data_IF_117468856479
#
_entry.id   IF_117468856479
#
_cell.length_a   1.000
_cell.length_b   1.000
_cell.length_c   1.000
_cell.angle_alpha   90.00
_cell.angle_beta   90.00
_cell.angle_gamma   90.00
#
_symmetry.space_group_name_H-M   'P 1'
#
loop_
_entity.id
_entity.type
_entity.pdbx_description
1 polymer ?
#
# COMPACT_ATOMS: atom_id res chain seq x y z
N UNK A 1 0.40 -47.07 34.19
CA UNK A 1 1.26 -48.07 33.34
C UNK A 1 1.51 -47.00 32.22
N UNK A 2 2.51 -46.51 32.88
CA UNK A 2 3.92 -46.82 32.08
C UNK A 2 3.78 -46.56 30.72
N UNK A 3 4.41 -45.42 30.11
CA UNK A 3 5.82 -44.95 30.07
C UNK A 3 6.38 -45.84 28.68
N UNK A 4 7.17 -44.57 27.73
CA UNK A 4 7.97 -44.99 26.52
C UNK A 4 8.11 -43.85 26.49
N UNK A 5 9.48 -43.86 26.48
CA UNK A 5 10.34 -42.80 26.01
C UNK A 5 11.18 -42.16 24.91
N UNK A 6 11.32 -40.87 25.08
CA UNK A 6 12.53 -40.14 23.56
C UNK A 6 13.50 -40.68 23.85
N UNK A 7 14.16 -40.53 22.27
CA UNK A 7 15.65 -41.26 22.08
C UNK A 7 15.52 -39.85 21.05
N UNK A 8 16.56 -38.59 21.61
CA UNK A 8 17.03 -38.09 20.14
C UNK A 8 18.18 -38.67 19.33
N UNK A 9 17.98 -39.01 17.95
CA UNK A 9 18.74 -39.14 16.98
C UNK A 9 20.33 -38.12 17.05
N UNK A 10 21.11 -38.55 17.30
CA UNK A 10 22.41 -37.96 17.04
C UNK A 10 23.27 -38.49 15.56
N UNK A 11 23.26 -37.12 14.83
CA UNK A 11 24.26 -37.25 13.38
C UNK A 11 25.12 -37.29 13.67
N UNK A 12 26.15 -38.18 13.74
CA UNK A 12 27.56 -37.67 14.04
C UNK A 12 28.05 -37.32 12.46
N UNK A 13 29.00 -36.74 12.21
CA UNK A 13 30.08 -36.22 10.85
C UNK A 13 31.50 -37.13 11.91
N UNK A 14 32.49 -37.57 11.18
CA UNK A 14 33.58 -37.50 11.40
C UNK A 14 34.51 -36.35 11.08
N UNK A 15 35.48 -35.87 11.40
CA UNK A 15 36.35 -34.91 11.91
C UNK A 15 37.59 -35.02 10.40
N UNK A 16 37.63 -34.47 9.41
CA UNK A 16 38.70 -34.23 8.19
C UNK A 16 39.55 -33.03 9.12
N UNK A 17 40.94 -33.88 8.98
CA UNK A 17 42.33 -32.80 9.25
C UNK A 17 42.38 -31.90 8.10
N UNK A 18 42.68 -30.95 7.96
CA UNK A 18 43.17 -29.98 6.99
C UNK A 18 44.62 -29.35 7.58
N UNK A 19 45.89 -29.97 7.25
CA UNK A 19 47.21 -29.46 7.93
C UNK A 19 47.30 -28.23 6.76
N UNK A 20 47.78 -27.07 7.50
CA UNK A 20 48.62 -25.51 6.94
C UNK A 20 48.61 -25.55 5.10
N UNK A 21 48.22 -24.21 4.68
CA UNK A 21 48.89 -23.82 3.76
C UNK A 21 48.55 -22.62 4.15
N UNK A 22 50.19 -21.47 4.60
CA UNK A 22 50.09 -20.02 4.89
C UNK A 22 49.92 -19.64 3.46
N UNK A 23 49.65 -18.18 3.44
CA UNK A 23 49.74 -17.09 2.84
C UNK A 23 49.25 -16.85 1.32
N UNK A 24 48.02 -16.01 1.46
CA UNK A 24 47.84 -15.12 -0.07
C UNK A 24 46.49 -14.04 0.88
N UNK A 25 46.91 -12.94 0.76
CA UNK A 25 46.52 -11.63 0.52
C UNK A 25 44.88 -11.65 0.40
N UNK A 26 44.15 -11.16 1.56
CA UNK A 26 42.72 -10.47 0.79
C UNK A 26 42.87 -9.39 -0.15
N UNK A 27 42.06 -10.20 -1.81
CA UNK A 27 41.80 -9.30 -2.64
C UNK A 27 40.74 -8.47 -2.30
N UNK A 28 41.11 -7.20 -1.99
CA UNK A 28 39.83 -5.97 -2.15
C UNK A 28 39.20 -6.62 -3.13
N UNK A 29 37.75 -6.91 -3.27
CA UNK A 29 36.81 -6.73 -4.67
C UNK A 29 36.41 -5.03 -4.41
N UNK A 30 37.12 -4.40 -5.12
CA UNK A 30 36.81 -2.89 -6.11
C UNK A 30 35.46 -3.25 -6.58
N UNK A 31 34.31 -2.89 -6.00
CA UNK A 31 32.76 -3.02 -6.49
C UNK A 31 32.74 -1.73 -6.89
N UNK A 32 32.79 -1.95 -8.79
CA UNK A 32 32.67 -0.96 -9.85
C UNK A 32 31.25 -0.19 -9.35
N UNK A 33 31.18 1.22 -9.50
CA UNK A 33 30.09 1.85 -9.25
C UNK A 33 29.26 1.18 -10.42
N UNK A 34 27.99 1.13 -9.96
CA UNK A 34 26.64 0.16 -10.58
C UNK A 34 26.61 1.51 -11.31
N UNK A 35 26.72 1.90 -12.81
CA UNK A 35 26.29 3.00 -13.60
C UNK A 35 24.18 3.20 -13.57
N UNK A 36 24.27 4.03 -13.02
CA UNK A 36 22.69 4.64 -12.35
C UNK A 36 22.43 4.02 -13.86
N UNK A 37 20.68 3.80 -14.32
CA UNK A 37 19.99 3.40 -15.43
C UNK A 37 19.75 4.62 -15.64
N UNK A 38 19.95 5.08 -16.76
CA UNK A 38 19.74 6.20 -18.18
C UNK A 38 17.81 6.13 -18.05
N UNK A 39 17.32 7.12 -17.61
CA UNK A 39 15.93 6.92 -17.25
C UNK A 39 15.12 7.30 -19.24
N UNK A 40 15.84 7.13 -19.65
CA UNK A 40 15.18 7.08 -21.06
C UNK A 40 15.07 6.24 -22.17
N UNK A 41 14.51 5.52 -21.76
CA UNK A 41 14.05 4.14 -22.85
C UNK A 41 12.26 3.46 -22.56
N UNK A 42 11.29 3.99 -22.94
CA UNK A 42 9.91 3.04 -22.82
C UNK A 42 10.32 1.28 -22.56
N UNK A 43 10.17 0.89 -21.23
CA UNK A 43 10.65 -0.56 -21.64
C UNK A 43 10.02 -1.40 -22.46
N UNK A 44 10.67 -2.02 -23.48
CA UNK A 44 10.07 -2.79 -24.38
C UNK A 44 9.50 -3.46 -23.32
N UNK A 45 7.99 -3.80 -23.29
CA UNK A 45 7.31 -4.84 -22.52
C UNK A 45 7.67 -6.06 -23.00
N UNK A 46 8.23 -6.88 -22.57
CA UNK A 46 8.44 -8.73 -22.58
C UNK A 46 7.65 -9.36 -22.23
N UNK A 47 6.82 -8.80 -20.95
CA UNK A 47 5.96 -9.53 -20.66
C UNK A 47 4.33 -9.46 -20.63
N UNK A 48 3.88 -10.62 -21.04
CA UNK A 48 2.41 -10.96 -21.60
C UNK A 48 1.58 -10.55 -20.56
N UNK A 49 1.80 -9.49 -19.09
CA UNK A 49 0.77 -9.09 -18.35
C UNK A 49 1.59 -8.03 -17.81
N UNK A 50 1.02 -7.02 -17.28
CA UNK A 50 1.40 -5.26 -16.84
C UNK A 50 0.21 -4.63 -16.49
N UNK A 51 1.01 -3.71 -15.42
CA UNK A 51 -0.24 -2.60 -15.14
C UNK A 51 0.27 -1.14 -15.56
N UNK A 52 -0.29 -0.64 -15.92
CA UNK A 52 -0.40 1.17 -16.21
C UNK A 52 -0.85 1.53 -15.17
N UNK A 53 0.15 2.93 -14.80
CA UNK A 53 0.02 3.52 -13.63
C UNK A 53 0.23 4.70 -14.66
N UNK A 54 -1.41 5.73 -14.50
CA UNK A 54 -1.61 6.99 -14.82
C UNK A 54 -1.50 8.04 -13.71
N UNK A 55 -0.05 8.50 -13.58
CA UNK A 55 0.66 9.60 -12.71
C UNK A 55 0.06 10.89 -13.41
N UNK A 56 -0.99 11.17 -14.32
CA UNK A 56 -1.85 12.37 -14.49
C UNK A 56 -3.13 12.12 -14.33
N UNK A 57 -3.66 11.08 -13.47
CA UNK A 57 -4.90 10.48 -13.11
C UNK A 57 -4.61 11.01 -11.51
N UNK A 58 -3.07 10.49 -11.33
CA UNK A 58 -2.58 10.53 -9.52
C UNK A 58 -2.70 11.86 -9.30
N UNK A 59 -1.90 12.98 -10.11
CA UNK A 59 -2.32 14.38 -10.12
C UNK A 59 -2.99 14.86 -9.75
N UNK A 60 -3.99 14.75 -10.60
CA UNK A 60 -6.04 15.07 -10.67
C UNK A 60 -5.80 14.62 -9.06
N UNK A 61 -6.43 13.66 -8.97
CA UNK A 61 -6.75 13.11 -7.75
C UNK A 61 -5.92 14.04 -6.53
N UNK A 62 -4.43 13.98 -6.24
CA UNK A 62 -4.09 14.85 -5.69
C UNK A 62 -4.66 16.20 -5.32
N UNK A 63 -4.67 17.12 -6.57
CA UNK A 63 -5.24 18.54 -6.97
C UNK A 63 -7.09 18.36 -5.80
N UNK A 64 -8.02 17.23 -6.71
CA UNK A 64 -9.44 17.02 -5.81
C UNK A 64 -9.39 16.99 -4.90
N UNK A 65 -8.22 16.16 -4.18
CA UNK A 65 -8.45 16.23 -2.68
C UNK A 65 -7.79 17.47 -1.94
N UNK A 66 -7.02 18.31 -2.64
CA UNK A 66 -6.62 19.57 -1.91
C UNK A 66 -7.84 20.59 -2.26
N UNK A 67 -8.30 20.73 -3.53
CA UNK A 67 -9.34 21.61 -3.36
C UNK A 67 -10.15 21.55 -2.57
N UNK A 68 -10.83 20.02 -2.32
CA UNK A 68 -11.99 19.76 -1.75
C UNK A 68 -11.83 19.80 0.36
N UNK A 69 -10.58 19.71 0.55
CA UNK A 69 -10.52 20.47 2.12
C UNK A 69 -10.10 21.88 2.00
N UNK A 70 -9.78 22.52 0.65
CA UNK A 70 -9.47 23.98 0.86
C UNK A 70 -7.88 24.16 1.19
N UNK A 71 -7.28 25.52 1.13
CA UNK A 71 -5.96 26.06 1.54
C UNK A 71 -5.30 25.74 2.85
N UNK A 72 -6.25 25.86 3.79
CA UNK A 72 -5.77 26.10 5.23
C UNK A 72 -5.57 24.43 6.02
N UNK A 73 -5.47 23.58 4.98
CA UNK A 73 -5.77 21.91 5.37
C UNK A 73 -4.28 21.45 4.61
N UNK A 74 -3.22 21.26 5.42
CA UNK A 74 -2.05 20.09 4.66
C UNK A 74 -2.80 18.84 4.06
N UNK A 75 -1.88 18.35 2.74
CA UNK A 75 -2.30 17.41 2.68
C UNK A 75 -0.88 16.13 2.36
N UNK A 76 -1.08 15.18 3.57
CA UNK A 76 -0.03 13.96 3.75
C UNK A 76 -0.22 13.01 3.00
N UNK A 77 0.17 12.75 1.64
CA UNK A 77 -0.09 11.99 0.74
C UNK A 77 0.49 10.37 1.08
N UNK A 78 -0.51 9.78 1.53
CA UNK A 78 -0.29 7.80 1.95
C UNK A 78 0.35 7.32 0.56
N UNK A 79 1.47 7.05 0.39
CA UNK A 79 1.88 6.13 -0.43
C UNK A 79 3.19 4.92 0.30
N UNK A 80 2.73 4.42 1.07
CA UNK A 80 2.77 3.24 1.36
C UNK A 80 2.56 2.01 1.37
N UNK A 81 3.11 0.75 1.32
CA UNK A 81 2.87 -0.03 0.97
C UNK A 81 3.25 -0.63 -0.59
N UNK A 82 4.44 0.16 -1.27
CA UNK A 82 4.57 0.64 -3.04
C UNK A 82 3.45 1.62 -3.12
N UNK A 83 2.79 2.88 -2.78
CA UNK A 83 2.22 3.34 -3.06
C UNK A 83 0.81 2.70 -3.56
N UNK A 84 0.09 1.55 -2.57
CA UNK A 84 -0.81 0.66 -2.50
C UNK A 84 -0.48 -0.29 -4.10
N UNK A 85 0.44 -0.85 -4.31
CA UNK A 85 0.92 -1.61 -5.26
C UNK A 85 1.11 -1.04 -6.65
N UNK A 86 1.45 0.95 -6.77
CA UNK A 86 1.13 1.79 -8.26
C UNK A 86 3.07 1.95 -8.18
N UNK A 87 3.79 1.86 -7.09
CA UNK A 87 4.90 2.26 -7.34
C UNK A 87 5.45 3.48 -6.56
N UNK A 88 5.86 3.38 -5.45
CA UNK A 88 6.13 4.25 -4.26
C UNK A 88 6.83 5.66 -5.01
N UNK A 89 8.50 5.39 -5.58
CA UNK A 89 9.04 6.09 -6.19
C UNK A 89 8.45 6.94 -6.80
N UNK A 90 7.91 6.24 -7.99
CA UNK A 90 7.10 7.35 -9.25
C UNK A 90 6.06 8.23 -9.31
N UNK A 91 5.44 7.38 -7.97
CA UNK A 91 4.08 8.58 -7.46
C UNK A 91 4.68 9.49 -6.93
N UNK A 92 5.66 9.16 -5.80
CA UNK A 92 5.88 10.12 -4.95
C UNK A 92 6.40 10.97 -5.84
N UNK A 93 7.47 10.86 -6.51
CA UNK A 93 8.28 12.21 -7.55
C UNK A 93 7.02 12.83 -8.38
N UNK A 94 5.57 12.18 -8.84
CA UNK A 94 4.70 12.96 -9.38
C UNK A 94 4.44 13.75 -8.58
N UNK A 95 4.31 13.29 -7.21
CA UNK A 95 2.84 13.94 -6.58
C UNK A 95 3.99 15.36 -5.59
N UNK A 96 5.06 14.92 -5.58
CA UNK A 96 5.99 16.02 -5.39
C UNK A 96 6.07 17.44 -6.43
N UNK A 97 6.05 17.01 -7.61
CA UNK A 97 5.74 17.75 -8.43
C UNK A 97 4.74 19.01 -8.62
N UNK A 98 3.67 18.40 -8.31
CA UNK A 98 2.55 19.05 -7.38
C UNK A 98 2.40 19.53 -6.83
N UNK A 99 3.85 19.95 -5.58
CA UNK A 99 3.93 20.52 -4.72
C UNK A 99 3.47 19.62 -3.20
N UNK A 100 3.06 17.82 -3.13
CA UNK A 100 3.13 17.34 -1.95
C UNK A 100 3.85 17.93 -0.76
N UNK A 101 3.83 18.18 0.37
CA UNK A 101 4.64 18.70 1.28
C UNK A 101 4.87 17.54 2.29
N UNK A 102 4.42 16.57 2.09
CA UNK A 102 4.32 15.43 3.37
C UNK A 102 3.69 13.95 1.86
N UNK A 103 4.80 13.10 2.76
CA UNK A 103 4.40 11.68 2.04
C UNK A 103 4.14 10.88 3.80
N UNK A 104 2.77 9.76 3.55
CA UNK A 104 2.99 9.44 4.85
C UNK A 104 3.80 7.66 4.18
N UNK A 105 4.44 6.92 4.67
CA UNK A 105 4.85 5.49 4.72
C UNK A 105 4.80 4.96 6.01
N UNK A 106 4.83 3.07 5.69
CA UNK A 106 5.00 2.36 6.59
C UNK A 106 6.06 2.26 7.93
N UNK A 107 7.12 2.41 7.52
CA UNK A 107 8.38 2.18 8.09
C UNK A 107 9.23 2.81 7.18
N UNK A 108 10.95 2.75 7.73
CA UNK A 108 12.17 3.36 7.71
C UNK A 108 12.27 2.81 6.16
N UNK A 109 12.12 1.62 5.78
CA UNK A 109 12.57 0.71 4.68
C UNK A 109 11.78 2.00 3.70
N UNK A 110 10.62 2.25 3.47
CA UNK A 110 9.68 2.83 3.02
C UNK A 110 10.63 4.23 2.06
N UNK A 111 10.10 4.39 3.38
CA UNK A 111 11.27 6.44 3.53
C UNK A 111 12.29 5.97 2.71
N UNK A 112 13.46 5.42 3.12
CA UNK A 112 14.31 5.10 2.19
C UNK A 112 14.78 4.78 0.63
N UNK A 113 13.74 4.25 0.48
CA UNK A 113 13.48 4.27 -0.65
C UNK A 113 13.46 5.15 -1.64
N UNK A 114 11.79 6.20 -0.83
CA UNK A 114 11.92 7.42 -1.16
C UNK A 114 12.71 8.37 -1.43
N UNK A 115 14.03 8.70 -0.17
CA UNK A 115 15.26 9.30 -0.19
C UNK A 115 16.08 9.29 -1.36
N UNK A 116 16.24 7.53 -1.71
CA UNK A 116 17.05 6.99 -2.93
C UNK A 116 16.28 7.52 -4.01
N UNK A 117 15.15 7.47 -4.55
CA UNK A 117 14.21 8.48 -5.65
C UNK A 117 14.48 9.61 -5.46
N UNK A 118 15.15 10.24 -4.63
CA UNK A 118 15.28 12.04 -4.42
C UNK A 118 14.61 12.66 -4.63
N UNK A 119 13.33 11.91 -3.20
CA UNK A 119 12.26 12.84 -2.74
C UNK A 119 12.79 13.65 -1.33
N UNK A 120 12.65 15.06 -1.74
CA UNK A 120 12.75 15.83 -0.65
C UNK A 120 11.72 16.27 0.47
N UNK A 121 10.36 16.46 0.16
CA UNK A 121 9.53 16.34 1.11
C UNK A 121 9.35 15.12 2.01
N UNK A 122 8.68 16.10 3.36
CA UNK A 122 8.76 15.36 4.61
C UNK A 122 7.92 13.93 4.54
N UNK A 123 9.06 13.40 5.05
CA UNK A 123 8.54 11.54 5.51
C UNK A 123 7.89 11.14 6.45
N UNK A 124 6.53 11.12 6.40
CA UNK A 124 6.22 10.42 8.05
C UNK A 124 6.23 8.94 8.39
N UNK A 125 6.88 8.19 9.35
CA UNK A 125 6.95 7.26 9.35
C UNK A 125 5.42 7.08 10.22
N UNK A 126 4.54 6.64 9.56
CA UNK A 126 3.24 6.17 10.51
C UNK A 126 2.86 4.80 11.29
N UNK A 127 4.17 4.29 11.15
CA UNK A 127 3.33 2.44 12.52
C UNK A 127 5.06 3.18 13.19
N UNK A 128 5.47 4.47 13.40
CA UNK A 128 7.13 4.78 14.45
C UNK A 128 8.02 3.99 13.93
N UNK A 129 8.91 3.88 14.98
CA UNK A 129 10.03 3.18 14.43
C UNK A 129 10.45 1.49 15.17
N UNK A 130 11.49 1.23 14.62
CA UNK A 130 11.76 -0.48 15.20
C UNK A 130 13.09 0.13 15.94
N UNK A 131 13.69 -0.85 17.39
CA UNK A 131 15.02 -0.60 17.80
C UNK A 131 15.79 -1.19 16.70
N UNK A 132 16.98 0.02 16.72
CA UNK A 132 18.12 0.11 15.80
C UNK A 132 17.78 0.93 14.10
N UNK A 133 16.90 1.60 14.09
CA UNK A 133 16.42 2.16 13.84
C UNK A 133 16.72 4.00 13.41
N UNK A 134 17.35 3.95 14.56
CA UNK A 134 17.27 5.90 15.21
C UNK A 134 18.02 6.59 14.85
N UNK A 135 19.34 6.40 14.45
CA UNK A 135 20.49 6.77 13.85
C UNK A 135 20.28 7.09 12.77
N UNK A 136 19.27 5.95 11.77
CA UNK A 136 19.10 6.25 10.26
C UNK A 136 17.93 7.46 9.87
N UNK A 137 16.97 7.01 11.03
CA UNK A 137 15.90 8.23 11.13
C UNK A 137 16.24 9.49 11.20
N UNK A 138 17.36 9.98 12.01
CA UNK A 138 17.75 10.98 12.27
C UNK A 138 18.48 11.17 11.04
N UNK A 139 19.52 10.76 10.71
CA UNK A 139 20.29 10.61 9.26
C UNK A 139 19.77 11.32 7.97
N UNK A 140 18.29 10.61 7.93
CA UNK A 140 17.73 10.73 6.62
C UNK A 140 16.23 11.81 6.92
N UNK A 141 16.33 12.52 8.30
CA UNK A 141 15.20 13.72 8.37
C UNK A 141 13.96 13.20 8.41
N UNK A 142 14.14 11.72 9.21
CA UNK A 142 12.23 10.93 8.77
C UNK A 142 11.62 11.81 10.33
N UNK A 143 10.32 11.66 10.59
CA UNK A 143 9.63 11.80 10.91
C UNK A 143 8.74 11.07 12.02
N UNK A 144 9.18 10.43 12.36
CA UNK A 144 8.51 8.94 13.56
C UNK A 144 7.08 9.57 14.06
N UNK A 145 6.05 9.08 14.06
CA UNK A 145 5.33 8.77 15.08
C UNK A 145 5.27 7.82 16.42
N UNK A 146 5.29 8.55 17.50
CA UNK A 146 5.82 8.10 18.87
C UNK A 146 4.41 8.02 19.69
N UNK A 147 4.35 7.09 20.72
CA UNK A 147 3.45 6.39 21.37
C UNK A 147 3.78 6.02 22.73
N UNK A 148 4.98 5.41 22.89
CA UNK A 148 6.01 4.61 23.74
C UNK A 148 7.13 5.56 24.35
N UNK A 149 7.37 5.03 25.73
CA UNK A 149 8.77 6.41 26.09
C UNK A 149 9.67 5.94 25.27
N UNK A 150 9.91 4.43 25.37
CA UNK A 150 11.18 4.19 24.61
C UNK A 150 11.70 4.37 23.27
N UNK A 151 10.09 5.00 22.39
CA UNK A 151 10.52 6.11 21.15
C UNK A 151 10.86 7.18 21.26
N UNK A 152 10.87 7.54 22.58
CA UNK A 152 11.30 8.95 23.27
C UNK A 152 12.84 8.99 23.33
N UNK A 153 12.96 8.19 24.65
CA UNK A 153 14.24 7.90 24.68
C UNK A 153 15.31 7.63 23.79
N UNK A 154 14.64 6.57 22.93
CA UNK A 154 16.06 6.25 22.04
C UNK A 154 16.07 7.25 20.92
N UNK A 155 15.58 7.87 20.34
CA UNK A 155 15.12 9.11 19.72
C UNK A 155 15.91 10.08 19.96
N UNK A 156 15.76 10.81 21.21
CA UNK A 156 16.52 11.29 21.95
C UNK A 156 18.24 11.20 22.31
N UNK A 157 18.35 10.11 22.68
CA UNK A 157 19.59 9.34 22.46
C UNK A 157 20.33 9.61 20.95
N UNK A 158 19.54 9.76 20.24
CA UNK A 158 20.22 9.37 19.17
C UNK A 158 20.14 10.95 18.30
N UNK A 159 19.59 11.55 18.37
CA UNK A 159 19.42 13.06 18.10
C UNK A 159 20.37 14.18 18.85
N UNK A 160 20.15 13.82 20.36
CA UNK A 160 21.60 14.35 21.18
C UNK A 160 22.93 14.23 20.73
N UNK A 161 23.15 12.60 20.21
CA UNK A 161 24.69 12.10 19.26
C UNK A 161 24.84 13.08 18.78
N UNK A 162 23.79 13.54 17.39
CA UNK A 162 23.76 14.31 16.30
C UNK A 162 23.75 15.62 16.49
N UNK A 163 23.72 15.95 17.86
CA UNK A 163 23.23 17.72 18.23
C UNK A 163 22.08 18.44 17.20
N UNK A 164 21.12 17.43 17.06
CA UNK A 164 20.24 18.02 16.48
C UNK A 164 18.58 18.19 16.42
N UNK A 165 18.18 18.84 16.27
CA UNK A 165 16.61 18.53 16.89
C UNK A 165 15.84 17.62 15.63
N UNK A 166 14.94 16.40 16.51
CA UNK A 166 14.16 15.93 15.50
C UNK A 166 12.51 16.26 15.68
N UNK A 167 11.92 16.27 14.74
CA UNK A 167 10.58 16.33 14.79
C UNK A 167 9.82 15.37 14.87
N UNK A 168 8.95 15.11 16.09
CA UNK A 168 7.80 13.66 16.09
C UNK A 168 6.55 14.16 16.08
N UNK A 169 5.55 13.30 15.93
CA UNK A 169 4.34 13.26 16.23
C UNK A 169 4.06 12.32 17.02
N UNK A 170 3.27 12.80 17.91
CA UNK A 170 2.20 11.59 18.95
C UNK A 170 1.39 11.06 18.33
N UNK A 171 1.01 9.54 18.29
CA UNK A 171 -0.22 9.26 18.63
C UNK A 171 -0.89 8.81 19.90
N UNK A 172 -2.26 9.33 19.65
CA UNK A 172 -3.61 8.99 20.73
C UNK A 172 -3.66 7.91 20.25
N UNK A 173 -4.23 6.78 20.66
CA UNK A 173 -5.30 5.83 20.87
C UNK A 173 -6.78 5.91 21.47
N UNK A 174 -8.11 6.85 20.39
CA UNK A 174 -8.78 6.88 20.85
C UNK A 174 -10.11 6.22 20.17
N UNK A 175 -9.64 4.77 20.41
CA UNK A 175 -10.76 3.30 19.80
C UNK A 175 -10.10 2.76 18.60
N UNK A 176 -9.02 2.88 18.06
CA UNK A 176 -8.79 1.73 17.28
C UNK A 176 -7.89 0.83 17.53
N UNK A 177 -7.49 0.59 19.15
CA UNK A 177 -6.48 -0.14 19.66
C UNK A 177 -5.58 -0.99 19.31
N UNK A 178 -4.93 -0.26 18.48
CA UNK A 178 -3.72 -1.03 17.64
C UNK A 178 -2.61 -0.48 17.81
N UNK A 179 -2.13 1.15 17.62
CA UNK A 179 -1.39 1.74 18.19
C UNK A 179 -1.50 3.05 18.46
N UNK A 180 -0.74 3.74 19.80
CA UNK A 180 -0.81 5.02 20.32
C UNK A 180 -1.20 5.24 21.62
N UNK A 181 -0.89 6.50 22.35
CA UNK A 181 -0.46 6.10 23.79
C UNK A 181 -2.38 6.24 23.98
N UNK A 182 -2.79 5.64 25.36
CA UNK A 182 -4.30 5.79 25.67
C UNK A 182 -3.90 7.07 26.59
N UNK A 183 -4.85 7.80 26.70
CA UNK A 183 -5.73 9.02 27.01
C UNK A 183 -5.34 9.04 28.39
N UNK A 184 -5.27 7.74 29.29
CA UNK A 184 -4.93 7.75 30.85
C UNK A 184 -3.09 7.54 31.14
N UNK A 185 -2.27 7.25 29.94
CA UNK A 185 -1.24 6.98 30.15
C UNK A 185 -0.30 8.14 29.44
N UNK A 186 -1.30 9.29 28.98
CA UNK A 186 -0.69 10.51 28.12
C UNK A 186 0.27 11.64 28.88
N UNK A 187 -0.03 11.89 30.20
CA UNK A 187 1.16 12.26 31.39
C UNK A 187 2.21 12.41 31.39
N UNK A 188 2.22 10.56 31.43
CA UNK A 188 3.93 10.06 31.40
C UNK A 188 4.43 10.33 30.42
N UNK A 189 3.81 10.38 28.69
CA UNK A 189 4.46 10.50 27.58
C UNK A 189 4.70 12.04 27.39
N UNK A 190 3.65 12.95 27.84
CA UNK A 190 4.04 14.32 28.09
C UNK A 190 5.85 14.78 29.31
N UNK A 191 5.43 13.46 29.99
CA UNK A 191 6.89 14.19 30.98
C UNK A 191 7.85 14.14 30.07
N UNK A 192 8.24 12.59 29.39
CA UNK A 192 9.03 12.24 28.20
C UNK A 192 9.40 13.17 27.61
N UNK A 193 8.24 13.70 26.69
CA UNK A 193 8.76 14.59 25.70
C UNK A 193 9.14 15.89 26.15
N UNK A 194 9.01 16.54 27.54
CA UNK A 194 9.32 17.61 28.07
C UNK A 194 10.72 17.38 28.63
N UNK A 195 11.11 16.22 28.82
CA UNK A 195 12.66 15.96 28.72
C UNK A 195 13.65 15.47 28.26
N UNK A 196 12.83 15.68 27.10
CA UNK A 196 13.67 15.26 25.69
C UNK A 196 13.68 16.92 24.65
N UNK A 197 15.01 17.38 25.04
CA UNK A 197 15.55 19.09 24.18
C UNK A 197 15.74 18.92 22.92
N UNK A 198 15.92 17.42 22.49
CA UNK A 198 16.56 17.66 21.19
C UNK A 198 15.05 16.67 20.39
N UNK A 199 14.16 16.38 20.66
CA UNK A 199 12.53 15.83 20.47
C UNK A 199 12.22 17.38 20.02
N UNK A 200 10.94 17.60 18.99
CA UNK A 200 10.44 18.64 18.84
C UNK A 200 8.45 17.89 18.90
N UNK A 201 7.92 17.78 19.46
CA UNK A 201 6.67 18.07 18.98
C UNK A 201 6.12 18.83 17.90
N UNK A 202 6.18 18.34 16.73
CA UNK A 202 5.21 18.81 15.46
C UNK A 202 4.10 18.25 15.06
N UNK A 203 3.53 17.46 15.42
CA UNK A 203 2.41 17.07 15.08
C UNK A 203 1.65 16.17 16.83
N UNK A 204 0.51 15.71 16.42
CA UNK A 204 -0.31 14.86 16.87
C UNK A 204 -1.62 14.42 15.94
N UNK A 205 -1.33 12.78 16.12
CA UNK A 205 -2.71 12.37 15.52
C UNK A 205 -3.36 11.33 16.31
N UNK A 206 -4.44 11.23 15.82
CA UNK A 206 -5.04 9.53 15.61
C UNK A 206 -5.39 8.87 14.52
N UNK A 207 -6.45 7.76 14.43
CA UNK A 207 -7.05 7.22 13.38
C UNK A 207 -8.20 6.05 13.54
N UNK A 208 -9.13 6.61 12.82
CA UNK A 208 -10.44 6.33 12.64
C UNK A 208 -10.80 4.40 12.45
N UNK A 209 -11.24 4.14 13.61
CA UNK A 209 -11.61 2.37 13.44
C UNK A 209 -12.85 2.57 12.22
N UNK A 210 -13.49 3.21 12.26
CA UNK A 210 -14.61 3.66 11.31
C UNK A 210 -15.10 4.69 11.15
N UNK A 211 -15.20 5.32 9.78
CA UNK A 211 -15.32 6.46 9.49
C UNK A 211 -17.21 6.15 9.17
N UNK A 212 -18.14 4.80 8.86
CA UNK A 212 -19.21 4.84 8.53
C UNK A 212 -19.95 4.61 9.53
N UNK A 213 -19.52 4.85 10.77
CA UNK A 213 -20.57 4.89 12.03
C UNK A 213 -19.94 6.26 12.72
N UNK A 214 -21.15 7.01 12.55
CA UNK A 214 -21.48 8.12 12.85
C UNK A 214 -21.05 8.12 14.44
N UNK A 215 -22.00 8.01 15.75
CA UNK A 215 -21.16 8.21 16.72
C UNK A 215 -20.22 7.55 17.69
N UNK A 216 -19.64 6.47 16.47
CA UNK A 216 -18.18 5.99 17.10
C UNK A 216 -17.25 7.11 16.73
N UNK A 217 -17.36 7.60 15.66
CA UNK A 217 -16.57 8.55 14.72
C UNK A 217 -16.76 9.87 15.93
N UNK A 218 -17.88 10.19 16.40
CA UNK A 218 -17.93 11.28 17.18
C UNK A 218 -17.06 10.71 18.40
N UNK A 219 -17.72 9.72 19.26
CA UNK A 219 -16.98 9.75 20.60
C UNK A 219 -14.99 9.86 20.32
N UNK A 220 -14.66 8.66 19.08
CA UNK A 220 -13.18 8.80 18.63
C UNK A 220 -12.27 10.24 18.40
N UNK A 221 -13.31 11.13 18.02
CA UNK A 221 -13.11 13.00 17.84
C UNK A 221 -13.03 13.45 19.52
N UNK A 222 -14.01 13.28 20.00
CA UNK A 222 -13.64 13.56 21.37
C UNK A 222 -13.26 13.16 22.39
N UNK A 223 -12.90 12.12 22.19
CA UNK A 223 -11.35 12.04 22.84
C UNK A 223 -10.24 12.40 22.81
N UNK A 224 -10.18 12.48 21.09
CA UNK A 224 -8.83 13.54 20.95
C UNK A 224 -8.77 15.41 21.28
N UNK A 225 -10.07 15.50 20.99
CA UNK A 225 -10.25 16.90 22.07
C UNK A 225 -9.67 16.99 23.27
N UNK A 226 -10.00 15.67 24.08
CA UNK A 226 -10.10 15.86 25.59
C UNK A 226 -8.13 15.79 25.43
N UNK A 227 -7.78 15.06 24.83
CA UNK A 227 -6.07 14.84 24.77
C UNK A 227 -5.13 16.12 24.31
N UNK A 228 -6.17 16.94 22.94
CA UNK A 228 -5.67 17.95 22.82
C UNK A 228 -5.60 18.89 23.88
N UNK A 229 -6.73 19.32 24.26
CA UNK A 229 -6.63 19.50 25.76
C UNK A 229 -5.70 19.52 27.14
N UNK A 230 -5.26 18.38 27.32
CA UNK A 230 -4.29 17.95 28.09
C UNK A 230 -2.82 18.72 27.86
N UNK A 231 -3.23 18.36 26.30
CA UNK A 231 -1.24 18.87 25.73
C UNK A 231 -1.71 20.35 25.87
N UNK A 232 -2.33 20.87 25.32
CA UNK A 232 -2.42 22.45 25.74
C UNK A 232 -2.50 22.88 27.00
N UNK A 233 -2.57 22.66 27.88
CA UNK A 233 -2.25 22.68 29.45
C UNK A 233 -1.09 22.23 30.07
N UNK A 234 -0.34 21.19 29.29
CA UNK A 234 0.90 21.34 29.46
C UNK A 234 1.74 22.17 28.50
N UNK A 235 1.34 23.24 28.09
CA UNK A 235 2.06 23.95 26.79
C UNK A 235 2.65 23.62 26.03
N UNK A 236 2.10 22.01 25.29
CA UNK A 236 2.41 21.57 24.46
C UNK A 236 1.34 22.15 23.05
N UNK A 237 1.54 22.92 22.22
CA UNK A 237 0.61 22.80 21.22
C UNK A 237 1.08 22.99 19.43
N UNK A 238 0.97 21.44 19.19
CA UNK A 238 1.91 21.04 18.14
C UNK A 238 1.07 21.74 16.70
N UNK A 239 1.45 22.26 15.39
CA UNK A 239 1.07 23.02 14.60
C UNK A 239 -0.11 21.85 13.79
N UNK A 240 0.88 20.49 13.71
CA UNK A 240 0.24 19.81 12.80
C UNK A 240 -0.84 19.06 13.66
N UNK A 241 -2.24 18.90 13.25
CA UNK A 241 -2.71 17.81 13.71
C UNK A 241 -3.78 17.33 13.04
N UNK A 242 -3.73 16.14 13.10
CA UNK A 242 -4.67 15.03 11.86
C UNK A 242 -5.38 13.94 12.57
N UNK A 243 -6.41 13.70 12.09
CA UNK A 243 -7.56 12.63 12.24
C UNK A 243 -7.62 11.73 11.16
N UNK A 244 -7.94 12.73 9.79
CA UNK A 244 -8.87 12.24 8.86
C UNK A 244 -7.90 11.37 7.83
N UNK A 245 -8.35 10.03 7.59
CA UNK A 245 -7.81 9.56 6.37
C UNK A 245 -8.83 9.52 5.11
N UNK A 246 -8.47 8.71 4.39
CA UNK A 246 -9.53 9.12 2.87
C UNK A 246 -10.73 8.64 2.79
N UNK A 247 -11.34 7.83 3.90
CA UNK A 247 -12.76 8.24 4.37
C UNK A 247 -13.11 9.18 5.05
N UNK A 248 -12.46 10.01 5.99
CA UNK A 248 -13.10 10.82 6.41
C UNK A 248 -12.53 12.44 5.88
N UNK A 249 -11.53 11.89 4.99
CA UNK A 249 -11.68 13.21 4.42
C UNK A 249 -12.27 14.18 3.36
N UNK A 250 -12.88 12.74 2.72
CA UNK A 250 -14.08 12.84 1.59
C UNK A 250 -15.38 13.01 2.45
N UNK A 251 -16.06 12.49 3.67
CA UNK A 251 -16.84 12.38 4.21
C UNK A 251 -16.82 13.61 5.63
N UNK A 252 -16.17 13.73 6.03
CA UNK A 252 -16.28 14.67 7.38
C UNK A 252 -15.13 15.40 7.90
N UNK A 253 -16.30 17.00 7.08
CA UNK A 253 -15.07 18.04 7.36
C UNK A 253 -14.65 18.61 8.36
N UNK A 254 -15.34 18.36 9.61
CA UNK A 254 -15.29 18.10 11.17
C UNK A 254 -13.99 17.84 11.65
N UNK A 255 -13.21 16.60 10.30
CA UNK A 255 -11.93 15.67 11.16
C UNK A 255 -10.71 16.39 10.37
N UNK A 256 -10.76 17.27 9.71
CA UNK A 256 -9.86 17.88 8.85
C UNK A 256 -8.42 18.44 9.31
N UNK A 257 -8.89 18.81 10.54
CA UNK A 257 -7.95 19.88 11.43
C UNK A 257 -6.75 20.70 10.17
N UNK A 258 -5.49 20.83 10.53
CA UNK A 258 -4.23 21.58 10.05
C UNK A 258 -3.54 20.30 8.82
N UNK A 259 -3.54 18.83 8.97
CA UNK A 259 -3.37 17.74 8.21
C UNK A 259 -4.10 16.85 7.49
N UNK A 260 -4.31 16.44 6.67
CA UNK A 260 -5.03 15.03 5.97
C UNK A 260 -4.21 14.28 5.45
N UNK A 261 -4.79 13.16 5.73
CA UNK A 261 -3.76 11.62 5.27
C UNK A 261 -4.78 10.96 4.42
N UNK A 262 -4.90 11.02 3.62
CA UNK A 262 -5.38 10.52 1.72
C UNK A 262 -4.18 9.24 0.99
N UNK A 263 -4.85 8.31 1.80
CA UNK A 263 -3.99 6.68 0.57
C UNK A 263 -5.28 6.62 -0.33
N UNK A 264 -5.91 5.53 -0.57
CA UNK A 264 -6.77 5.22 -1.52
C UNK A 264 -7.41 6.20 -2.46
N UNK A 265 -8.11 7.40 -1.82
CA UNK A 265 -8.57 8.16 -2.66
C UNK A 265 -7.44 9.00 -3.71
N UNK A 266 -6.23 9.26 -3.58
CA UNK A 266 -5.37 9.57 -3.95
C UNK A 266 -5.25 8.57 -5.41
N UNK A 267 -5.71 7.12 -5.64
CA UNK A 267 -5.70 6.20 -6.66
C UNK A 267 -7.07 5.57 -7.31
N UNK A 268 -7.79 6.92 -7.14
CA UNK A 268 -9.15 6.92 -7.38
C UNK A 268 -10.30 6.09 -6.91
N UNK A 269 -9.80 5.29 -5.60
CA UNK A 269 -11.14 4.83 -5.09
C UNK A 269 -11.94 5.68 -3.95
N UNK A 270 -12.86 6.28 -4.36
CA UNK A 270 -13.94 7.47 -3.91
C UNK A 270 -15.09 6.80 -2.74
N UNK A 271 -15.39 5.45 -3.36
CA UNK A 271 -16.40 4.63 -3.42
C UNK A 271 -16.27 3.82 -2.03
N UNK A 272 -15.95 4.65 -0.60
CA UNK A 272 -15.82 3.37 0.23
C UNK A 272 -17.21 2.83 0.49
N UNK A 273 -17.51 1.57 -0.21
CA UNK A 273 -19.12 1.14 0.14
C UNK A 273 -19.20 0.96 1.42
N UNK A 274 -20.12 1.52 1.91
CA UNK A 274 -20.63 1.78 3.61
C UNK A 274 -22.84 0.95 3.15
N UNK A 275 -22.33 -0.11 3.35
CA UNK A 275 -23.45 -0.99 3.30
C UNK A 275 -24.68 0.39 4.32
N UNK A 276 -25.31 0.87 3.25
CA UNK A 276 -26.70 1.53 3.99
C UNK A 276 -26.58 3.35 4.07
N UNK A 277 -25.15 3.46 3.16
CA UNK A 277 -24.78 4.92 3.12
C UNK A 277 -25.07 5.14 1.49
N UNK A 278 -25.44 6.83 1.35
CA UNK A 278 -25.07 7.07 0.00
C UNK A 278 -23.77 7.23 -0.33
N UNK A 279 -22.70 6.88 -1.51
CA UNK A 279 -21.49 7.60 -1.68
C UNK A 279 -21.66 9.32 -1.59
N UNK A 280 -20.18 9.47 -1.04
CA UNK A 280 -20.23 10.65 -0.95
C UNK A 280 -19.58 11.38 -2.41
N UNK A 281 -20.66 12.26 -2.89
CA UNK A 281 -20.07 12.93 -3.77
C UNK A 281 -18.66 14.06 -3.78
N UNK A 282 -17.83 13.96 -4.18
CA UNK A 282 -16.62 14.70 -4.03
C UNK A 282 -17.24 15.29 -5.20
N UNK A 283 -17.05 16.79 -5.01
CA UNK A 283 -17.18 18.12 -5.91
C UNK A 283 -16.39 17.75 -7.37
N UNK A 284 -15.36 16.87 -7.25
CA UNK A 284 -14.40 16.52 -8.50
C UNK A 284 -14.22 14.94 -8.29
N UNK A 285 -14.91 14.16 -9.22
CA UNK A 285 -14.51 13.15 -9.64
C UNK A 285 -12.91 12.38 -9.81
N UNK A 286 -13.10 11.30 -8.73
CA UNK A 286 -11.75 11.07 -8.90
C UNK A 286 -11.62 9.69 -10.02
N UNK A 287 -10.25 9.76 -10.45
CA UNK A 287 -9.65 8.47 -11.40
C UNK A 287 -9.00 7.64 -11.20
N UNK A 288 -9.73 6.28 -11.38
CA UNK A 288 -8.85 5.24 -10.89
C UNK A 288 -7.09 5.09 -11.71
N UNK A 289 -5.79 4.75 -10.71
CA UNK A 289 -5.26 5.23 -10.94
C UNK A 289 -4.33 4.11 -11.77
N UNK A 290 -5.02 2.77 -11.90
CA UNK A 290 -4.11 1.75 -12.41
C UNK A 290 -5.32 0.86 -13.10
N UNK A 291 -4.72 0.69 -14.31
CA UNK A 291 -5.32 -0.81 -15.28
C UNK A 291 -4.49 -1.41 -15.22
N UNK A 292 -4.80 -2.50 -14.96
CA UNK A 292 -4.39 -4.18 -15.37
C UNK A 292 -4.37 -4.82 -16.31
N UNK A 293 -3.49 -5.07 -17.27
CA UNK A 293 -3.47 -5.89 -18.53
C UNK A 293 -3.01 -6.94 -18.40
N UNK A 294 -3.32 -7.35 -19.70
CA UNK A 294 -2.29 -8.90 -20.08
C UNK A 294 -3.05 -9.65 -21.40
N UNK A 295 -2.24 -10.34 -22.28
CA UNK A 295 -2.74 -10.99 -23.73
C UNK A 295 -2.85 -12.43 -23.37
N UNK A 296 -3.95 -12.51 -24.28
CA UNK A 296 -4.27 -14.05 -24.47
C UNK A 296 -2.78 -14.85 -25.74
N UNK A 297 -2.72 -15.52 -24.79
CA UNK A 297 -1.76 -16.45 -25.53
C UNK A 297 -1.84 -17.90 -26.01
N UNK A 298 -2.96 -18.11 -25.91
CA UNK A 298 -3.76 -19.69 -26.66
C UNK A 298 -4.86 -19.16 -26.35
N UNK A 299 -5.66 -20.39 -27.30
CA UNK A 299 -7.26 -20.52 -27.81
C UNK A 299 -7.64 -22.08 -28.02
N UNK A 300 -8.70 -22.37 -27.65
CA UNK A 300 -9.50 -23.51 -27.38
C UNK A 300 -10.73 -23.80 -27.70
N UNK A 301 -10.80 -24.46 -29.36
CA UNK A 301 -12.36 -24.88 -29.12
C UNK A 301 -12.58 -26.37 -28.61
N UNK A 302 -13.62 -26.23 -27.61
CA UNK A 302 -13.92 -27.17 -26.89
C UNK A 302 -15.20 -27.75 -27.18
N UNK A 303 -15.66 -29.21 -26.49
CA UNK A 303 -16.72 -29.56 -27.00
C UNK A 303 -17.38 -29.42 -25.74
N UNK A 304 -18.93 -29.47 -25.72
CA UNK A 304 -20.12 -30.06 -24.75
C UNK A 304 -18.97 -31.24 -23.57
N UNK A 305 -19.69 -30.90 -22.87
CA UNK A 305 -19.28 -32.01 -21.61
C UNK A 305 -17.74 -31.81 -21.59
N UNK A 306 -17.03 -30.88 -21.71
CA UNK A 306 -15.32 -31.09 -20.98
C UNK A 306 -15.69 -30.05 -20.41
N UNK A 307 -14.72 -30.94 -19.16
CA UNK A 307 -14.07 -29.86 -17.82
C UNK A 307 -12.92 -28.88 -18.38
N UNK A 308 -13.23 -27.58 -17.63
CA UNK A 308 -11.69 -26.92 -17.78
C UNK A 308 -11.26 -26.32 -16.07
N UNK A 309 -9.83 -26.89 -16.51
CA UNK A 309 -8.99 -26.50 -15.72
C UNK A 309 -9.05 -27.29 -14.36
N UNK A 310 -8.44 -26.83 -13.29
CA UNK A 310 -8.41 -27.94 -12.26
C UNK A 310 -9.42 -28.05 -11.47
N UNK A 311 -9.69 -29.26 -10.61
CA UNK A 311 -10.89 -29.97 -9.85
C UNK A 311 -12.38 -30.13 -11.75
N UNK A 312 -12.11 -29.36 -12.49
CA UNK A 312 -13.42 -29.43 -13.61
C UNK A 312 -14.48 -28.93 -12.89
N UNK A 313 -14.24 -27.73 -12.28
CA UNK A 313 -15.20 -26.73 -11.29
C UNK A 313 -15.83 -26.02 -12.45
N UNK A 314 -16.12 -26.06 -13.83
CA UNK A 314 -16.95 -26.03 -15.09
C UNK A 314 -16.60 -26.66 -15.68
N UNK A 315 -17.48 -27.18 -16.65
CA UNK A 315 -18.29 -27.84 -17.55
C UNK A 315 -18.82 -27.53 -18.68
N UNK A 316 -18.44 -26.96 -19.79
CA UNK A 316 -19.03 -26.17 -21.02
C UNK A 316 -20.11 -27.29 -21.48
N UNK A 317 -21.33 -26.78 -21.48
CA UNK A 317 -22.52 -26.94 -22.03
C UNK A 317 -22.64 -26.83 -23.16
N UNK A 318 -22.15 -26.18 -24.48
CA UNK A 318 -22.13 -25.86 -25.82
C UNK A 318 -20.48 -25.85 -26.29
N UNK A 319 -20.41 -26.48 -27.92
CA UNK A 319 -19.18 -26.05 -28.23
C UNK A 319 -18.74 -24.82 -27.83
N UNK A 320 -17.71 -24.43 -27.10
CA UNK A 320 -16.82 -23.31 -26.48
C UNK A 320 -15.37 -23.05 -27.04
N UNK A 321 -15.45 -21.55 -27.29
CA UNK A 321 -14.29 -21.05 -27.49
C UNK A 321 -13.63 -20.33 -26.41
N UNK A 322 -12.40 -21.47 -25.86
CA UNK A 322 -11.64 -20.81 -24.45
C UNK A 322 -10.40 -20.46 -24.81
N UNK A 323 -10.22 -19.02 -23.75
CA UNK A 323 -9.07 -18.80 -24.11
C UNK A 323 -7.86 -18.57 -22.92
N UNK A 324 -7.06 -18.78 -23.12
CA UNK A 324 -6.07 -19.13 -22.10
C UNK A 324 -5.19 -17.49 -22.08
N UNK A 325 -5.12 -16.69 -20.42
CA UNK A 325 -4.39 -15.63 -19.98
C UNK A 325 -3.30 -16.16 -19.17
N UNK A 326 -1.75 -15.72 -19.55
CA UNK A 326 -0.90 -15.68 -18.58
C UNK A 326 -1.15 -14.64 -17.70
N UNK A 327 -1.74 -15.29 -16.70
CA UNK A 327 -1.57 -14.44 -15.03
C UNK A 327 -2.73 -15.31 -14.66
N UNK A 328 -2.24 -15.61 -13.13
CA UNK A 328 -2.74 -16.20 -12.23
C UNK A 328 -2.75 -15.32 -10.57
N UNK A 329 -3.07 -16.56 -9.30
CA UNK A 329 -2.47 -15.87 -8.04
C UNK A 329 -1.17 -15.43 -7.68
N UNK A 330 -1.01 -16.04 -8.41
CA UNK A 330 0.93 -15.51 -7.54
C UNK A 330 1.34 -14.03 -8.55
N UNK A 331 0.50 -13.80 -9.20
CA UNK A 331 0.25 -11.97 -10.02
C UNK A 331 -0.76 -11.05 -9.28
N UNK A 332 -1.11 -11.86 -8.61
CA UNK A 332 -2.21 -11.11 -7.92
C UNK A 332 -3.55 -11.25 -8.50
N UNK A 333 -4.11 -12.24 -9.61
CA UNK A 333 -5.20 -12.72 -9.81
C UNK A 333 -5.82 -13.32 -8.80
N UNK A 334 -6.76 -13.48 -7.91
CA UNK A 334 -7.26 -14.06 -7.06
C UNK A 334 -8.00 -14.98 -7.04
N UNK A 335 -7.47 -15.96 -6.67
CA UNK A 335 -7.82 -17.63 -6.77
C UNK A 335 -9.62 -17.75 -6.84
N UNK A 336 -10.42 -16.44 -5.92
CA UNK A 336 -11.76 -16.77 -5.18
C UNK A 336 -12.61 -15.90 -6.58
N UNK A 337 -12.00 -15.25 -7.73
CA UNK A 337 -12.33 -15.56 -9.12
C UNK A 337 -12.86 -16.48 -9.55
N UNK A 338 -12.22 -17.82 -9.34
CA UNK A 338 -12.48 -18.68 -10.50
C UNK A 338 -14.53 -18.98 -10.45
N UNK A 339 -14.49 -19.33 -11.69
CA UNK A 339 -16.12 -19.39 -12.11
C UNK A 339 -17.10 -17.90 -11.55
N UNK A 340 -16.39 -16.93 -11.01
CA UNK A 340 -17.27 -15.51 -10.74
C UNK A 340 -16.59 -14.69 -10.94
N UNK A 341 -15.63 -14.62 -11.27
CA UNK A 341 -14.84 -13.17 -11.99
C UNK A 341 -14.94 -13.05 -13.75
N UNK A 342 -15.18 -11.96 -14.56
CA UNK A 342 -14.22 -11.53 -15.53
C UNK A 342 -13.43 -10.70 -16.11
N UNK A 343 -13.11 -11.14 -16.95
CA UNK A 343 -12.58 -9.87 -17.92
C UNK A 343 -12.77 -9.17 -18.94
N UNK A 344 -12.06 -8.09 -19.61
CA UNK A 344 -13.09 -7.56 -20.59
C UNK A 344 -12.15 -7.98 -22.39
N UNK A 345 -12.91 -8.44 -23.03
CA UNK A 345 -11.85 -8.77 -24.12
C UNK A 345 -12.88 -8.17 -25.71
N UNK A 346 -11.83 -7.38 -26.48
CA UNK A 346 -12.30 -6.48 -27.38
C UNK A 346 -13.71 -5.85 -26.87
N UNK A 347 -13.40 -4.81 -25.52
CA UNK A 347 -14.77 -4.73 -25.21
C UNK A 347 -15.75 -5.04 -24.95
N UNK A 348 -16.04 -6.18 -24.71
CA UNK A 348 -16.87 -7.03 -24.14
C UNK A 348 -16.20 -8.00 -22.96
N UNK A 349 -17.19 -8.24 -22.40
CA UNK A 349 -17.16 -9.37 -20.80
C UNK A 349 -16.99 -10.82 -21.12
N UNK A 350 -16.26 -11.45 -20.71
CA UNK A 350 -15.80 -12.58 -20.95
C UNK A 350 -15.16 -13.10 -19.73
N UNK A 351 -16.09 -14.42 -19.12
CA UNK A 351 -16.56 -14.88 -17.94
C UNK A 351 -15.29 -15.49 -17.65
N UNK A 352 -14.68 -15.51 -16.31
CA UNK A 352 -13.58 -16.69 -15.78
C UNK A 352 -14.45 -17.79 -15.86
N UNK A 353 -13.88 -19.41 -16.22
CA UNK A 353 -13.89 -20.44 -16.23
C UNK A 353 -13.49 -21.29 -15.84
N UNK A 354 -13.48 -22.07 -14.92
CA UNK A 354 -12.59 -22.85 -14.24
C UNK A 354 -12.49 -22.72 -13.32
N UNK A 355 -10.94 -22.87 -12.66
CA UNK A 355 -10.16 -22.55 -10.96
C UNK A 355 -8.99 -21.24 -12.17
N UNK A 356 -8.65 -21.01 -10.86
CA UNK A 356 -7.71 -19.74 -11.29
C UNK A 356 -6.18 -20.60 -10.86
N UNK A 357 -5.15 -20.18 -11.65
CA UNK A 357 -4.05 -21.38 -11.34
C UNK A 357 -2.63 -20.67 -11.00
N UNK A 358 -1.90 -21.21 -10.54
CA UNK A 358 -0.87 -20.06 -10.10
C UNK A 358 -0.58 -19.12 -10.77
N UNK A 359 -0.38 -19.39 -12.37
CA UNK A 359 0.31 -18.16 -13.73
C UNK A 359 -0.94 -18.45 -14.62
N UNK A 360 -1.59 -19.18 -14.69
CA UNK A 360 -2.62 -19.14 -16.06
C UNK A 360 -3.98 -19.05 -15.21
N UNK A 361 -4.94 -18.26 -16.08
CA UNK A 361 -6.57 -18.25 -15.84
C UNK A 361 -7.14 -18.68 -17.38
N UNK A 362 -8.03 -19.31 -17.48
CA UNK A 362 -9.28 -19.79 -18.39
C UNK A 362 -10.27 -19.40 -18.19
N UNK A 363 -10.65 -18.32 -19.31
CA UNK A 363 -11.77 -17.40 -19.88
C UNK A 363 -12.59 -17.83 -21.13
N UNK A 364 -13.69 -18.01 -20.78
CA UNK A 364 -14.51 -18.28 -22.45
C UNK A 364 -14.98 -16.48 -23.21
N UNK A 365 -14.62 -16.77 -24.23
CA UNK A 365 -14.59 -16.07 -25.64
C UNK A 365 -15.86 -16.45 -26.39
N UNK A 366 -16.30 -17.25 -26.55
CA UNK A 366 -17.61 -18.31 -27.22
C UNK A 366 -18.31 -16.82 -28.29
N UNK A 367 -18.81 -15.80 -26.94
CA UNK A 367 -19.51 -15.15 -27.50
C UNK A 367 -19.36 -13.79 -28.20
N UNK A 368 -17.79 -13.70 -28.31
CA UNK A 368 -17.05 -12.65 -28.36
C UNK A 368 -16.34 -12.65 -30.07
N UNK A 369 -16.90 -12.43 -31.22
CA UNK A 369 -16.29 -12.60 -32.63
C UNK A 369 -14.90 -11.69 -32.71
N UNK A 370 -13.96 -12.81 -33.41
CA UNK A 370 -12.78 -12.13 -34.19
C UNK A 370 -11.75 -12.10 -33.24
N UNK A 371 -11.78 -12.46 -31.67
CA UNK A 371 -10.76 -13.09 -30.74
C UNK A 371 -10.05 -13.59 -31.32
N UNK A 372 -8.29 -13.21 -31.07
CA UNK A 372 -7.18 -13.49 -31.77
C UNK A 372 -6.04 -14.18 -30.49
N UNK A 373 -5.28 -14.75 -30.45
CA UNK A 373 -3.59 -15.00 -29.54
C UNK A 373 -3.19 -13.29 -30.27
N UNK A 374 -2.81 -12.70 -28.45
CA UNK A 374 -1.79 -11.51 -28.68
C UNK A 374 -3.12 -10.42 -28.58
N UNK A 375 -4.36 -10.39 -28.77
CA UNK A 375 -5.47 -9.52 -27.97
C UNK A 375 -5.41 -9.39 -26.78
N UNK A 376 -5.41 -7.66 -26.98
CA UNK A 376 -5.71 -7.23 -25.04
C UNK A 376 -6.69 -7.69 -24.15
N UNK A 377 -5.93 -7.93 -22.97
CA UNK A 377 -7.67 -8.14 -22.13
C UNK A 377 -6.99 -7.73 -20.74
N UNK A 378 -8.38 -7.04 -20.49
CA UNK A 378 -8.41 -6.17 -19.42
C UNK A 378 -8.64 -6.53 -18.02
N UNK A 379 -7.88 -6.62 -16.89
CA UNK A 379 -8.63 -7.19 -15.72
C UNK A 379 -8.71 -6.37 -14.79
N UNK A 380 -8.15 -5.23 -14.48
CA UNK A 380 -8.85 -4.36 -14.15
C UNK A 380 -8.40 -3.07 -15.06
N UNK A 381 -10.18 -2.02 -14.92
CA UNK A 381 -9.33 -0.91 -16.50
C UNK A 381 -10.95 -0.57 -17.28
N UNK A 382 -10.80 0.12 -18.20
CA UNK A 382 -12.18 0.19 -19.15
C UNK A 382 -12.16 -0.13 -20.43
N UNK A 383 -12.55 -0.69 -21.10
CA UNK A 383 -12.82 -0.32 -22.69
C UNK A 383 -14.52 -0.67 -23.24
N UNK A 384 -14.49 0.23 -24.23
CA UNK A 384 -15.75 0.39 -24.84
C UNK A 384 -17.21 0.37 -23.56
N UNK A 385 -16.99 1.49 -22.46
CA UNK A 385 -17.95 1.61 -21.69
C UNK A 385 -18.67 0.37 -20.57
N UNK A 386 -17.35 -0.65 -20.73
CA UNK A 386 -17.38 -1.51 -19.96
C UNK A 386 -16.02 -1.82 -19.03
N UNK A 387 -16.37 -1.88 -17.79
CA UNK A 387 -15.16 -1.17 -16.43
C UNK A 387 -15.36 -2.40 -15.47
N UNK A 388 -14.22 -2.81 -15.25
CA UNK A 388 -13.90 -3.59 -14.19
C UNK A 388 -12.75 -2.75 -12.98
N UNK A 389 -13.23 -2.94 -12.19
CA UNK A 389 -12.47 -1.94 -11.09
C UNK A 389 -12.26 -2.81 -9.47
N UNK A 390 -11.36 -2.72 -8.99
CA UNK A 390 -10.61 -3.19 -7.68
C UNK A 390 -11.41 -3.55 -6.71
N UNK A 391 -12.62 -2.51 -7.09
CA UNK A 391 -13.91 -2.75 -6.01
C UNK A 391 -14.55 -3.41 -6.49
N UNK A 392 -14.51 -4.19 -7.50
CA UNK A 392 -15.74 -5.66 -8.26
C UNK A 392 -14.61 -6.95 -7.46
N UNK A 393 -13.43 -6.78 -8.25
CA UNK A 393 -12.77 -7.79 -7.49
C UNK A 393 -12.81 -8.12 -5.75
N UNK A 394 -12.97 -7.64 -5.34
CA UNK A 394 -13.06 -6.99 -3.79
C UNK A 394 -14.14 -7.47 -3.62
N UNK A 395 -15.57 -7.21 -4.15
CA UNK A 395 -16.49 -7.72 -3.68
C UNK A 395 -16.93 -9.17 -4.19
N UNK A 396 -16.19 -9.44 -4.92
CA UNK A 396 -16.15 -11.14 -5.54
C UNK A 396 -15.50 -11.74 -4.30
N UNK A 397 -14.18 -11.17 -4.03
CA UNK A 397 -13.16 -12.04 -3.13
C UNK A 397 -13.49 -11.45 -1.68
N UNK A 398 -14.80 -10.79 -1.45
CA UNK A 398 -14.58 -11.08 0.17
C UNK A 398 -13.77 -9.99 0.71
N UNK A 399 -13.25 -9.08 0.33
CA UNK A 399 -12.05 -8.02 0.76
C UNK A 399 -13.02 -6.72 0.07
N UNK A 400 -11.20 -5.70 0.17
CA UNK A 400 -11.42 -4.36 -0.06
C UNK A 400 -10.55 -3.88 -0.96
N UNK A 401 -11.21 -2.84 -1.59
CA UNK A 401 -9.93 -2.82 -3.20
C UNK A 401 -8.73 -2.21 -2.86
N UNK A 402 -7.78 -2.28 -1.18
CA UNK A 402 -6.54 -1.81 -0.92
C UNK A 402 -5.90 -3.18 -1.54
N UNK A 403 -6.51 -4.28 -0.75
CA UNK A 403 -6.18 -5.96 -1.02
C UNK A 403 -5.80 -6.21 -1.95
N UNK A 404 -6.66 -6.38 -3.02
CA UNK A 404 -6.58 -5.50 -4.50
C UNK A 404 -5.83 -5.64 -5.41
N UNK A 405 -5.32 -4.18 -5.03
CA UNK A 405 -4.28 -2.89 -5.62
C UNK A 405 -2.91 -3.71 -4.85
N UNK A 406 -2.77 -3.83 -3.59
CA UNK A 406 -1.40 -4.06 -3.15
C UNK A 406 -1.12 -5.36 -3.47
N UNK A 407 -2.20 -6.73 -4.05
CA UNK A 407 -1.83 -8.16 -4.09
C UNK A 407 -1.08 -8.10 -5.30
N UNK A 408 -1.25 -7.46 -6.42
CA UNK A 408 -0.81 -7.36 -7.93
C UNK A 408 0.77 -7.25 -7.38
N UNK A 409 1.38 -8.29 -7.84
CA UNK A 409 2.42 -8.70 -7.53
C UNK A 409 3.88 -8.02 -8.48
N UNK A 410 5.06 -7.71 -7.80
CA UNK A 410 6.34 -7.64 -8.31
C UNK A 410 6.63 -8.19 -9.77
N UNK A 411 6.00 -9.46 -10.09
CA UNK A 411 5.77 -9.58 -11.77
C UNK A 411 5.29 -9.11 -12.68
N UNK A 412 4.38 -8.30 -12.18
CA UNK A 412 3.78 -7.46 -12.81
C UNK A 412 4.80 -6.55 -13.26
N UNK A 413 4.98 -5.88 -14.06
CA UNK A 413 5.90 -4.68 -14.54
C UNK A 413 4.81 -3.22 -14.52
N UNK A 414 5.51 -2.24 -13.67
CA UNK A 414 4.44 -1.03 -13.95
C UNK A 414 4.62 0.13 -15.20
N UNK A 415 4.44 0.07 -15.56
CA UNK A 415 4.19 1.08 -16.64
C UNK A 415 3.75 2.52 -16.74
N UNK A 416 4.09 3.66 -16.30
CA UNK A 416 3.88 5.18 -16.04
C UNK A 416 3.45 5.53 -17.33
N UNK A 417 2.75 6.36 -17.47
CA UNK A 417 2.01 7.07 -18.18
C UNK A 417 1.80 8.14 -17.67
#
# INVERSE_FOLDING_TARGET
>A
MDCGADTPVRLLFPPENIRGQRGRSPHAFIIAPVNAPRLDRSPTITSPSWAEVSLDALRHNYRAVGKHVGENVRVCAVVKADAYGHGAPRCAQALESEGAPWFGVTGTEEAMALRQAGIKARLLLMTGIWKGEEDEVVANHLTPIVWEKWHIERLEAAASKRQTTLPVHLKIDTGMTRLGVLPESLPAIIAALASSPHLKLEGVSTHFATVRDPEKTRKQSALFEDALAVLAASKLQPPLIHMANSAATLARSETWKTLIRPGIALYGYSKIRTAGTKPVDVATPLHPVLAWKTRLIALKNVAPGQAIGYGGTFVTQQRSRIAILPVGYADGFHRLLSNRGRVIVRGEYAPVVGSVSMDLTTVDVTSIPGVDIGDEVILIGESNNKIIDAGEHARICETIPYEILCSISKRVPRIYL
#
